data_IF_629524127336
#
_entry.id   IF_629524127336
#
_cell.length_a   1.000
_cell.length_b   1.000
_cell.length_c   1.000
_cell.angle_alpha   90.00
_cell.angle_beta   90.00
_cell.angle_gamma   90.00
#
_symmetry.space_group_name_H-M   'P 1'
#
loop_
_entity.id
_entity.type
_entity.pdbx_description
1 polymer ?
#
# COMPACT_ATOMS: atom_id res chain seq x y z
N UNK A 1 23.89 -16.93 -26.35
CA UNK A 1 24.71 -16.10 -24.89
C UNK A 1 23.45 -15.71 -24.26
N UNK A 2 22.38 -16.81 -23.65
CA UNK A 2 21.36 -16.14 -22.46
C UNK A 2 21.69 -15.84 -21.63
N UNK A 3 21.66 -13.77 -21.92
CA UNK A 3 21.81 -12.92 -20.81
C UNK A 3 21.22 -12.89 -19.85
N UNK A 4 21.62 -13.50 -18.61
CA UNK A 4 20.73 -13.65 -17.49
C UNK A 4 20.17 -11.89 -16.94
N UNK A 5 18.78 -12.68 -16.40
CA UNK A 5 18.51 -10.90 -16.39
C UNK A 5 17.58 -10.78 -14.85
N UNK A 6 18.56 -11.04 -13.68
CA UNK A 6 18.62 -10.69 -12.75
C UNK A 6 17.21 -9.71 -12.26
N UNK A 7 17.31 -8.31 -12.70
CA UNK A 7 16.37 -7.50 -12.40
C UNK A 7 14.73 -7.91 -12.69
N UNK A 8 14.64 -8.81 -13.52
CA UNK A 8 13.24 -9.46 -14.10
C UNK A 8 12.52 -10.54 -13.20
N UNK A 9 14.09 -11.71 -12.52
CA UNK A 9 13.83 -11.65 -11.26
C UNK A 9 13.21 -10.78 -9.95
N UNK A 10 14.02 -10.13 -9.74
CA UNK A 10 13.63 -9.01 -8.70
C UNK A 10 12.43 -8.24 -8.66
N UNK A 11 11.92 -8.26 -10.08
CA UNK A 11 10.46 -7.59 -9.97
C UNK A 11 9.40 -8.94 -10.02
N UNK A 12 9.35 -9.54 -10.58
CA UNK A 12 8.53 -10.85 -10.77
C UNK A 12 8.46 -11.22 -8.70
N UNK A 13 9.29 -11.11 -7.89
CA UNK A 13 9.51 -12.04 -6.65
C UNK A 13 9.03 -10.48 -5.63
N UNK A 14 9.31 -9.48 -6.40
CA UNK A 14 8.72 -8.58 -5.25
C UNK A 14 7.22 -7.77 -5.42
N UNK A 15 6.56 -8.83 -6.90
CA UNK A 15 4.82 -8.87 -7.40
C UNK A 15 4.59 -9.97 -6.29
N UNK A 16 5.39 -10.88 -5.84
CA UNK A 16 4.74 -12.18 -4.95
C UNK A 16 4.54 -13.01 -6.12
N UNK A 17 5.34 -13.45 -7.26
CA UNK A 17 5.58 -14.10 -8.00
C UNK A 17 6.49 -15.29 -7.54
N UNK A 18 6.62 -16.89 -7.46
CA UNK A 18 7.07 -18.34 -7.15
C UNK A 18 8.76 -17.59 -8.04
N UNK A 19 9.37 -18.46 -7.30
CA UNK A 19 10.87 -18.48 -7.89
C UNK A 19 10.60 -19.41 -9.24
N UNK A 20 9.90 -20.22 -9.38
CA UNK A 20 10.02 -20.78 -10.77
C UNK A 20 9.39 -19.86 -12.03
N UNK A 21 8.54 -19.03 -11.45
CA UNK A 21 7.96 -17.48 -12.75
C UNK A 21 9.14 -16.81 -12.56
N UNK A 22 9.69 -16.19 -11.77
CA UNK A 22 10.77 -15.15 -11.23
C UNK A 22 11.74 -15.89 -12.30
N UNK A 23 12.03 -17.45 -11.77
CA UNK A 23 13.01 -17.80 -12.97
C UNK A 23 12.47 -18.11 -14.92
N UNK A 24 11.74 -17.96 -15.01
CA UNK A 24 10.97 -17.82 -16.19
C UNK A 24 11.49 -16.56 -16.92
N UNK A 25 10.96 -15.41 -15.88
CA UNK A 25 10.74 -14.21 -16.61
C UNK A 25 12.17 -13.66 -16.38
N UNK A 26 13.18 -14.12 -15.55
CA UNK A 26 14.80 -14.32 -15.68
C UNK A 26 16.00 -14.38 -16.69
N UNK A 27 15.03 -16.04 -17.23
CA UNK A 27 15.32 -16.70 -18.54
C UNK A 27 16.57 -17.63 -17.90
N UNK A 28 16.06 -18.29 -16.44
CA UNK A 28 17.08 -19.07 -15.56
C UNK A 28 16.43 -20.47 -15.03
N UNK A 29 17.23 -20.77 -14.29
CA UNK A 29 16.54 -21.86 -13.85
C UNK A 29 15.78 -21.72 -12.77
N UNK A 30 15.05 -21.82 -11.94
CA UNK A 30 14.64 -21.66 -10.48
C UNK A 30 15.92 -22.10 -9.41
N UNK A 31 16.63 -23.04 -9.17
CA UNK A 31 17.64 -23.77 -8.51
C UNK A 31 18.75 -22.26 -8.40
N UNK A 32 18.57 -21.46 -9.72
CA UNK A 32 19.53 -19.91 -9.77
C UNK A 32 18.75 -19.06 -8.97
N UNK A 33 17.83 -18.40 -9.02
CA UNK A 33 16.58 -18.22 -8.25
C UNK A 33 17.00 -18.20 -6.79
N UNK A 34 16.61 -19.43 -6.34
CA UNK A 34 16.63 -19.75 -5.41
C UNK A 34 18.25 -19.74 -4.81
N UNK A 35 19.39 -19.89 -5.57
CA UNK A 35 20.56 -19.16 -4.68
C UNK A 35 21.32 -17.92 -4.90
N UNK A 36 19.99 -17.05 -5.90
CA UNK A 36 19.91 -15.60 -5.37
C UNK A 36 19.34 -15.54 -4.06
N UNK A 37 18.80 -16.06 -3.90
CA UNK A 37 17.76 -16.01 -2.63
C UNK A 37 18.97 -16.43 -1.58
N UNK A 38 20.03 -16.76 -1.47
CA UNK A 38 20.63 -16.60 -0.79
C UNK A 38 21.80 -15.29 -0.57
N UNK A 39 21.85 -14.38 -1.35
CA UNK A 39 22.74 -12.84 -1.66
C UNK A 39 21.83 -12.26 -0.92
N UNK A 40 22.35 -11.60 0.26
CA UNK A 40 21.82 -10.33 0.78
C UNK A 40 21.60 -9.34 -0.24
N UNK A 41 22.05 -8.74 -0.74
CA UNK A 41 22.43 -7.80 -1.74
C UNK A 41 20.82 -7.91 -2.64
N UNK A 42 20.63 -9.53 -3.53
CA UNK A 42 20.06 -9.80 -3.80
C UNK A 42 18.43 -9.73 -3.52
N UNK A 43 17.89 -10.15 -2.12
CA UNK A 43 17.36 -9.95 -0.72
C UNK A 43 16.94 -8.12 -0.82
N UNK A 44 17.70 -7.70 -1.10
CA UNK A 44 17.46 -6.22 -0.33
C UNK A 44 16.68 -5.57 -1.81
N UNK A 45 17.27 -5.67 -2.95
CA UNK A 45 16.91 -5.49 -3.91
C UNK A 45 15.65 -5.91 -4.35
N UNK A 46 14.87 -7.35 -3.95
CA UNK A 46 13.49 -7.32 -4.03
C UNK A 46 12.76 -6.82 -3.01
N UNK A 47 12.89 -6.70 -1.62
CA UNK A 47 12.14 -5.84 -0.98
C UNK A 47 12.46 -4.27 -0.80
N UNK A 48 13.29 -3.93 -1.32
CA UNK A 48 13.35 -2.44 -2.06
C UNK A 48 12.43 -1.84 -3.31
N UNK A 49 12.20 -3.32 -4.22
CA UNK A 49 11.31 -3.28 -5.41
C UNK A 49 9.81 -3.51 -4.98
N UNK A 50 9.95 -4.33 -3.83
CA UNK A 50 8.55 -4.54 -3.54
C UNK A 50 7.63 -3.19 -2.46
N UNK A 51 8.87 -2.32 -1.62
CA UNK A 51 8.31 -1.42 -1.11
C UNK A 51 8.02 -0.07 -1.82
N UNK A 52 8.87 -0.57 -2.91
CA UNK A 52 8.16 1.04 -4.10
C UNK A 52 6.90 1.07 -4.41
N UNK A 53 7.06 -0.65 -5.02
CA UNK A 53 5.65 -1.25 -5.18
C UNK A 53 4.17 -0.47 -4.49
N UNK A 54 4.74 -0.90 -3.29
CA UNK A 54 3.68 -0.88 -2.08
C UNK A 54 2.99 0.53 -2.00
N UNK A 55 4.36 1.33 -1.82
CA UNK A 55 4.00 2.95 -2.00
C UNK A 55 3.56 3.31 -3.07
N UNK A 56 3.57 3.15 -4.04
CA UNK A 56 2.95 3.69 -5.34
C UNK A 56 1.27 2.98 -5.13
N UNK A 57 0.93 1.31 -4.63
CA UNK A 57 -0.51 1.06 -4.80
C UNK A 57 -1.03 1.80 -3.71
N UNK A 58 -0.38 2.43 -2.13
CA UNK A 58 -0.99 3.40 -0.97
C UNK A 58 -1.69 4.64 -1.71
N UNK A 59 -0.36 5.22 -2.23
CA UNK A 59 -0.85 6.65 -3.64
C UNK A 59 -1.99 6.38 -3.95
N UNK A 60 -2.30 5.21 -4.90
CA UNK A 60 -3.42 4.96 -5.89
C UNK A 60 -4.63 4.55 -4.64
N UNK A 61 -4.08 4.17 -3.83
CA UNK A 61 -5.17 3.47 -2.64
C UNK A 61 -5.84 4.93 -2.20
N UNK A 62 -5.41 6.04 -1.63
CA UNK A 62 -5.41 7.51 -1.11
C UNK A 62 -6.27 8.34 -1.97
N UNK A 63 -6.07 8.04 -3.67
CA UNK A 63 -6.81 8.84 -4.15
C UNK A 63 -8.42 8.23 -4.87
N UNK A 64 -8.07 7.35 -4.71
CA UNK A 64 -9.12 6.82 -4.86
C UNK A 64 -10.01 6.61 -3.56
N UNK A 65 -9.46 6.98 -2.32
CA UNK A 65 -10.49 6.95 -1.34
C UNK A 65 -11.32 8.70 -1.53
N UNK A 66 -10.44 9.49 -1.79
CA UNK A 66 -11.13 10.40 -2.43
C UNK A 66 -12.60 10.38 -3.25
N UNK A 67 -11.96 9.86 -4.69
CA UNK A 67 -13.31 9.84 -5.26
C UNK A 67 -14.50 8.37 -4.47
N UNK A 68 -14.04 7.96 -4.03
CA UNK A 68 -15.57 6.76 -2.95
C UNK A 68 -16.06 8.10 -2.00
N UNK A 69 -15.15 9.21 -1.81
CA UNK A 69 -16.07 9.97 -0.79
C UNK A 69 -16.93 10.93 -1.97
N UNK A 70 -16.45 11.58 -3.06
CA UNK A 70 -17.53 12.31 -3.56
C UNK A 70 -18.15 11.67 -4.90
N UNK A 71 -17.99 10.33 -4.48
CA UNK A 71 -18.86 9.06 -4.97
C UNK A 71 -20.27 9.29 -4.22
N UNK A 72 -19.98 9.14 -2.76
CA UNK A 72 -20.76 9.55 -1.51
C UNK A 72 -21.51 10.98 -1.41
N UNK A 73 -20.79 11.93 -1.71
CA UNK A 73 -21.36 13.38 -1.83
C UNK A 73 -22.36 13.71 -2.64
N UNK A 74 -22.10 13.13 -4.09
CA UNK A 74 -22.81 12.74 -5.08
C UNK A 74 -24.58 12.52 -4.61
N UNK A 75 -24.41 11.25 -4.21
CA UNK A 75 -25.02 10.48 -3.72
C UNK A 75 -26.66 11.20 -3.19
N UNK A 76 -25.98 11.72 -2.02
CA UNK A 76 -26.55 12.95 -1.46
C UNK A 76 -28.00 13.70 -2.24
N UNK A 77 -27.24 14.15 -3.20
CA UNK A 77 -28.06 14.97 -4.03
C UNK A 77 -28.89 13.82 -4.99
N UNK A 78 -28.28 13.10 -5.81
CA UNK A 78 -28.87 12.27 -7.39
C UNK A 78 -29.28 11.51 -7.03
N UNK A 79 -29.22 10.30 -5.79
CA UNK A 79 -29.79 9.04 -5.42
C UNK A 79 -31.29 9.66 -4.94
N UNK A 80 -31.88 8.42 -4.59
CA UNK A 80 -33.54 8.52 -3.62
C UNK A 80 -33.33 7.24 -2.64
N UNK A 81 -34.59 7.50 -1.55
CA UNK A 81 -35.02 6.42 -0.52
C UNK A 81 -33.78 6.37 0.05
N UNK A 82 -33.44 4.56 0.16
CA UNK A 82 -32.84 4.04 1.41
C UNK A 82 -31.34 4.13 0.42
N UNK A 83 -30.96 4.53 -0.80
CA UNK A 83 -29.87 4.77 -1.00
C UNK A 83 -29.00 5.84 -0.79
N UNK A 84 -29.69 6.85 -0.67
CA UNK A 84 -29.63 8.60 -0.47
C UNK A 84 -29.08 8.32 1.19
N UNK A 85 -30.31 7.60 1.75
CA UNK A 85 -29.87 7.61 3.36
C UNK A 85 -28.38 6.41 3.57
N UNK A 86 -28.29 5.89 3.15
CA UNK A 86 -26.94 5.08 2.69
C UNK A 86 -25.74 5.60 3.21
N UNK A 87 -25.76 6.41 2.02
CA UNK A 87 -24.52 7.31 1.60
C UNK A 87 -24.50 8.31 2.77
N UNK A 88 -25.63 9.07 3.23
CA UNK A 88 -25.57 10.20 4.53
C UNK A 88 -25.05 9.39 5.60
N UNK A 89 -25.59 7.85 5.73
CA UNK A 89 -24.67 7.42 7.29
C UNK A 89 -23.74 7.06 7.18
N UNK A 90 -23.14 6.56 5.91
CA UNK A 90 -21.63 6.16 5.60
C UNK A 90 -20.58 7.07 5.88
N UNK A 91 -21.21 8.68 5.38
CA UNK A 91 -20.40 9.91 5.53
C UNK A 91 -20.66 10.03 6.86
N UNK A 92 -21.56 10.07 7.92
CA UNK A 92 -21.48 10.34 9.15
C UNK A 92 -20.61 9.54 10.09
N UNK A 93 -20.81 8.71 9.64
CA UNK A 93 -19.99 7.48 10.86
C UNK A 93 -18.44 7.02 10.30
N UNK A 94 -18.48 7.49 9.33
CA UNK A 94 -16.96 8.33 8.31
C UNK A 94 -16.56 9.42 9.54
N UNK A 95 -17.33 10.37 9.56
CA UNK A 95 -16.94 11.49 10.20
C UNK A 95 -16.29 11.46 11.55
N UNK A 96 -17.61 10.86 12.74
CA UNK A 96 -16.85 10.55 13.83
C UNK A 96 -15.94 9.72 14.00
N UNK A 97 -15.66 8.67 12.83
CA UNK A 97 -14.40 7.79 13.32
C UNK A 97 -13.07 8.90 12.73
N UNK A 98 -13.10 9.83 12.08
CA UNK A 98 -11.93 10.47 11.73
C UNK A 98 -12.06 11.71 12.76
N UNK A 99 -12.97 12.23 13.46
CA UNK A 99 -12.82 13.11 14.81
C UNK A 99 -11.87 12.32 15.74
N UNK A 100 -12.51 11.30 16.45
CA UNK A 100 -11.50 10.33 17.16
C UNK A 100 -10.54 9.95 16.81
N UNK A 101 -10.05 10.20 15.55
CA UNK A 101 -8.50 9.72 15.19
C UNK A 101 -7.90 10.81 15.67
N UNK A 102 -8.31 12.28 14.88
CA UNK A 102 -7.52 13.09 14.71
C UNK A 102 -7.25 13.74 16.19
N UNK A 103 -8.55 13.92 17.09
CA UNK A 103 -8.34 14.05 18.84
C UNK A 103 -7.40 13.14 19.17
N UNK A 104 -7.14 12.09 18.92
CA UNK A 104 -5.41 11.03 19.30
C UNK A 104 -4.46 11.55 19.26
N UNK A 105 -4.57 11.94 17.75
CA UNK A 105 -3.16 12.25 17.16
C UNK A 105 -2.92 13.88 17.27
N UNK A 106 -3.37 14.34 17.80
CA UNK A 106 -2.99 15.47 18.16
C UNK A 106 -2.86 15.87 19.99
N UNK A 107 -3.68 14.29 20.93
CA UNK A 107 -2.94 14.28 21.94
C UNK A 107 -1.82 13.48 21.96
N UNK A 108 -1.30 12.75 21.05
CA UNK A 108 0.01 11.68 21.01
C UNK A 108 0.89 12.82 20.53
N UNK A 109 0.78 13.63 19.89
CA UNK A 109 1.64 14.54 19.57
C UNK A 109 2.04 15.79 20.88
N UNK A 110 1.28 16.18 21.38
CA UNK A 110 1.14 16.93 22.40
C UNK A 110 2.36 16.29 23.79
N UNK A 111 2.20 15.02 23.81
CA UNK A 111 2.94 14.02 24.81
C UNK A 111 4.08 13.92 24.18
N UNK A 112 4.04 13.54 23.12
CA UNK A 112 5.98 13.54 22.19
C UNK A 112 6.66 15.29 22.68
N UNK A 113 6.12 16.11 22.70
CA UNK A 113 6.73 17.26 22.56
C UNK A 113 6.89 17.17 23.83
N UNK A 114 6.20 16.89 25.05
CA UNK A 114 6.25 17.71 26.68
C UNK A 114 7.07 16.34 26.92
N UNK A 115 7.92 15.13 26.56
CA UNK A 115 8.91 14.21 26.42
C UNK A 115 9.66 14.87 26.18
N UNK A 116 10.08 15.45 24.95
CA UNK A 116 11.09 16.03 24.80
C UNK A 116 11.38 17.53 25.08
N UNK A 117 10.92 18.09 25.84
CA UNK A 117 11.27 19.01 26.56
C UNK A 117 11.78 18.73 27.86
N UNK A 118 11.37 17.87 29.01
CA UNK A 118 11.77 16.99 29.96
C UNK A 118 13.07 16.12 29.46
N UNK A 119 13.57 16.55 28.53
CA UNK A 119 14.82 15.42 28.26
C UNK A 119 16.13 16.43 28.14
#
# INVERSE_FOLDING_TARGET
MTTTNKPAAVLALAQGQTNGQAATEAGVSARTVLRWLEDDDFRHDVDATRTALLRLAVGRLAAASTKAVDTLVDALTTEKGQARVQAAKVLLDACLSLRESLDLEERLTALEADRQDHH
#
